data_IF_200912485254
#
_entry.id   IF_200912485254
#
_cell.length_a   1.000
_cell.length_b   1.000
_cell.length_c   1.000
_cell.angle_alpha   90.00
_cell.angle_beta   90.00
_cell.angle_gamma   90.00
#
_symmetry.space_group_name_H-M   'P 1'
#
loop_
_entity.id
_entity.type
_entity.pdbx_description
1 polymer ?
#
# COMPACT_ATOMS: atom_id res chain seq x y z
N UNK A 1 3.19 12.20 11.19
CA UNK A 1 1.74 12.14 9.90
C UNK A 1 2.32 10.48 9.34
N UNK A 2 1.29 9.91 9.05
CA UNK A 2 1.42 8.46 7.80
C UNK A 2 0.26 8.46 6.77
N UNK A 3 0.81 7.55 6.05
CA UNK A 3 -0.23 7.66 4.87
C UNK A 3 -0.35 6.24 4.53
N UNK A 4 -1.05 5.43 3.89
CA UNK A 4 -1.88 4.30 3.38
C UNK A 4 -1.37 4.77 1.64
N UNK A 5 -0.72 4.06 0.96
CA UNK A 5 -0.84 3.66 -0.42
C UNK A 5 -1.62 2.83 -0.61
N UNK A 6 -2.26 2.83 -1.85
CA UNK A 6 -3.21 2.31 -1.94
C UNK A 6 -3.24 1.74 -3.67
N UNK A 7 -3.15 0.56 -3.95
CA UNK A 7 -2.73 0.19 -5.48
C UNK A 7 -3.88 -1.16 -5.57
N UNK A 8 -4.23 -1.46 -6.80
CA UNK A 8 -5.64 -2.63 -7.15
C UNK A 8 -4.65 -3.32 -7.97
N UNK A 9 -5.03 -4.69 -7.27
CA UNK A 9 -4.84 -5.72 -8.30
C UNK A 9 -5.28 -6.02 -9.65
N UNK A 10 -6.14 -5.24 -10.17
CA UNK A 10 -6.97 -5.34 -11.03
C UNK A 10 -6.79 -4.84 -12.22
N UNK A 11 -5.11 -3.07 -11.84
CA UNK A 11 -5.03 -2.09 -12.12
C UNK A 11 -3.59 -1.87 -12.09
N UNK A 12 -2.38 -2.22 -12.54
CA UNK A 12 -1.37 -2.39 -12.69
C UNK A 12 -0.70 -0.50 -12.71
N UNK A 13 -1.63 0.36 -13.60
CA UNK A 13 -0.95 1.57 -13.15
C UNK A 13 -1.13 2.23 -11.88
N UNK A 14 -1.96 1.86 -10.71
CA UNK A 14 -1.99 1.99 -9.26
C UNK A 14 -1.09 2.06 -9.00
N UNK A 15 -0.24 0.70 -9.12
CA UNK A 15 1.53 0.63 -8.58
C UNK A 15 2.13 1.47 -9.27
N UNK A 16 2.11 1.87 -10.34
CA UNK A 16 2.95 2.37 -11.06
C UNK A 16 3.11 4.31 -10.67
N UNK A 17 1.84 4.66 -10.15
CA UNK A 17 1.72 5.84 -9.16
C UNK A 17 2.41 5.58 -7.81
N UNK A 18 2.51 5.08 -7.19
CA UNK A 18 2.81 4.64 -5.74
C UNK A 18 4.14 5.77 -5.33
N UNK A 19 4.82 5.71 -6.37
CA UNK A 19 6.42 6.35 -6.29
C UNK A 19 6.28 7.78 -5.96
N UNK A 20 5.42 8.24 -7.12
CA UNK A 20 5.51 10.17 -7.09
C UNK A 20 4.39 10.23 -5.90
N UNK A 21 3.96 9.69 -5.47
CA UNK A 21 2.76 9.73 -4.23
C UNK A 21 3.29 9.70 -2.72
N UNK A 22 4.36 8.86 -2.77
CA UNK A 22 5.56 9.25 -1.67
C UNK A 22 6.39 10.11 -1.45
N UNK A 23 6.84 10.25 -3.02
CA UNK A 23 7.57 11.66 -2.97
C UNK A 23 7.20 12.84 -2.44
N UNK A 24 5.77 13.40 -3.09
CA UNK A 24 5.18 13.93 -3.70
C UNK A 24 4.52 14.61 -1.72
N UNK A 25 4.05 13.40 -1.04
CA UNK A 25 4.16 13.17 0.71
C UNK A 25 5.18 13.93 0.93
N UNK A 26 6.64 12.83 0.89
CA UNK A 26 7.49 13.19 1.73
C UNK A 26 8.13 14.76 1.25
N UNK A 27 7.94 15.78 0.58
CA UNK A 27 8.26 16.96 0.32
C UNK A 27 7.42 17.87 1.21
N UNK A 28 6.54 17.44 1.51
CA UNK A 28 5.77 18.24 2.63
C UNK A 28 5.88 17.48 4.20
N UNK A 29 6.05 16.11 4.42
CA UNK A 29 5.97 15.56 5.41
C UNK A 29 7.26 14.40 5.35
N UNK A 30 8.42 15.04 5.47
CA UNK A 30 10.16 14.11 4.91
C UNK A 30 10.21 13.06 6.05
N UNK A 31 9.27 12.87 7.45
CA UNK A 31 9.14 11.75 8.26
C UNK A 31 7.80 11.36 7.63
N UNK A 32 7.06 11.01 6.72
CA UNK A 32 5.88 10.59 7.19
C UNK A 32 6.37 8.99 7.09
N UNK A 33 5.37 7.93 8.00
CA UNK A 33 5.66 6.91 7.87
C UNK A 33 4.65 6.31 6.81
N UNK A 34 5.45 5.24 5.58
CA UNK A 34 3.96 4.54 4.98
C UNK A 34 3.49 3.24 5.22
N UNK A 35 2.49 2.91 4.44
CA UNK A 35 2.42 1.65 4.78
C UNK A 35 1.20 1.15 3.22
N UNK A 36 1.57 -0.06 2.22
CA UNK A 36 0.63 -0.47 1.03
C UNK A 36 -0.29 -1.19 1.45
N UNK A 37 -1.64 -0.67 0.85
CA UNK A 37 -2.76 -1.21 0.96
C UNK A 37 -2.72 -1.94 -1.14
N UNK A 38 -3.10 -3.53 -1.02
CA UNK A 38 -2.73 -3.90 -2.45
C UNK A 38 -4.34 -4.47 -2.25
N UNK A 39 -4.69 -3.31 -2.74
CA UNK A 39 -6.71 -3.71 -2.61
C UNK A 39 -6.94 -4.37 -3.76
N UNK A 40 -8.60 -4.83 -3.11
CA UNK A 40 -9.37 -5.87 -4.21
C UNK A 40 -8.67 -7.31 -4.49
N UNK A 41 -7.78 -7.50 -3.60
CA UNK A 41 -7.32 -8.58 -3.25
C UNK A 41 -8.21 -10.01 -3.47
N UNK A 42 -9.64 -9.93 -3.34
CA UNK A 42 -10.52 -10.85 -3.74
C UNK A 42 -11.31 -11.20 -5.17
N UNK A 43 -10.49 -10.26 -6.16
CA UNK A 43 -10.77 -10.56 -7.58
C UNK A 43 -9.74 -11.06 -8.39
N UNK A 44 -9.30 -12.79 -7.43
CA UNK A 44 -8.39 -13.39 -7.35
C UNK A 44 -7.78 -13.80 -9.41
N UNK A 45 -9.26 -13.79 -10.39
CA UNK A 45 -9.05 -14.02 -11.52
C UNK A 45 -9.13 -12.96 -12.71
N UNK A 46 -8.67 -11.73 -11.69
CA UNK A 46 -8.72 -10.58 -12.04
C UNK A 46 -7.61 -9.62 -12.42
N UNK A 47 -6.71 -10.19 -11.28
CA UNK A 47 -5.43 -10.42 -10.89
C UNK A 47 -4.09 -9.55 -12.14
N UNK A 48 -3.99 -8.93 -12.41
CA UNK A 48 -3.08 -7.96 -13.46
C UNK A 48 -1.35 -7.84 -12.80
N UNK A 49 -1.43 -7.75 -11.61
CA UNK A 49 -0.10 -7.17 -10.50
C UNK A 49 -0.17 -8.77 -9.80
N UNK A 50 1.02 -8.86 -9.49
CA UNK A 50 1.62 -10.25 -8.95
C UNK A 50 2.35 -9.64 -7.16
N UNK A 51 2.47 -10.83 -6.41
CA UNK A 51 2.83 -9.91 -5.51
C UNK A 51 4.44 -9.78 -5.26
N UNK A 52 4.84 -10.51 -6.16
CA UNK A 52 6.57 -9.87 -5.94
C UNK A 52 6.76 -8.73 -6.88
N UNK A 53 5.44 -8.21 -7.64
CA UNK A 53 5.78 -6.93 -8.47
C UNK A 53 5.54 -5.42 -7.24
N UNK A 54 4.60 -5.52 -6.55
CA UNK A 54 4.25 -5.07 -5.50
C UNK A 54 4.86 -5.52 -3.95
N UNK A 55 5.80 -6.35 -3.85
CA UNK A 55 6.76 -6.26 -2.98
C UNK A 55 8.07 -5.55 -3.19
N UNK A 56 8.41 -5.44 -4.71
CA UNK A 56 9.53 -4.81 -5.18
C UNK A 56 9.17 -3.25 -5.16
N UNK A 57 7.66 -2.57 -5.47
CA UNK A 57 7.49 -1.31 -4.73
C UNK A 57 7.54 -0.82 -3.51
N UNK A 58 7.33 -2.00 -2.61
CA UNK A 58 7.47 -1.88 -1.25
C UNK A 58 8.51 -1.29 -1.18
N UNK A 59 9.42 -2.40 -1.17
CA UNK A 59 11.08 -2.01 -0.94
C UNK A 59 11.79 -1.18 -1.36
N UNK A 60 11.11 -0.61 -2.88
CA UNK A 60 11.80 0.64 -3.16
C UNK A 60 11.19 1.63 -2.06
N UNK A 61 10.40 1.90 -1.81
CA UNK A 61 10.16 2.56 -0.44
C UNK A 61 9.92 2.40 0.81
N UNK A 62 10.96 1.74 1.33
CA UNK A 62 11.17 0.86 2.26
C UNK A 62 10.11 0.74 2.98
N UNK A 63 9.00 0.47 3.03
CA UNK A 63 7.64 -0.13 3.50
C UNK A 63 7.47 -1.59 3.42
N UNK A 64 6.22 -2.08 3.91
CA UNK A 64 5.66 -3.09 4.12
C UNK A 64 4.40 -2.84 3.00
N UNK A 65 3.76 -4.27 2.48
CA UNK A 65 2.20 -4.09 1.94
C UNK A 65 0.97 -5.25 2.64
N UNK A 66 -0.26 -4.80 2.56
CA UNK A 66 -0.86 -5.79 2.92
C UNK A 66 -1.71 -6.68 1.69
N UNK A 67 -2.28 -7.50 1.13
CA UNK A 67 -2.80 -7.47 0.12
C UNK A 67 -4.94 -7.45 0.94
N UNK A 68 -5.36 -6.55 0.92
CA UNK A 68 -6.44 -6.04 1.12
C UNK A 68 -7.62 -5.99 0.32
N UNK A 69 -8.68 -6.21 1.13
CA UNK A 69 -9.95 -5.98 0.34
C UNK A 69 -11.02 -5.10 0.87
N UNK A 70 -11.33 -3.89 0.49
CA UNK A 70 -12.37 -3.24 1.33
C UNK A 70 -14.07 -3.88 0.95
N UNK A 71 -14.05 -4.80 -0.13
CA UNK A 71 -15.36 -5.50 0.05
C UNK A 71 -15.68 -6.31 1.04
N UNK A 72 -14.81 -7.08 1.45
CA UNK A 72 -14.70 -8.35 2.11
C UNK A 72 -14.19 -8.20 3.83
N UNK A 73 -13.50 -6.54 3.74
CA UNK A 73 -12.69 -6.43 4.78
C UNK A 73 -10.98 -6.77 5.39
N UNK A 74 -11.03 -8.10 4.08
CA UNK A 74 -9.73 -8.55 4.30
C UNK A 74 -8.63 -8.31 4.79
N UNK A 75 -7.52 -7.90 5.43
CA UNK A 75 -6.73 -7.39 6.30
C UNK A 75 -6.44 -5.75 6.13
N UNK A 76 -7.90 -5.67 6.18
CA UNK A 76 -8.37 -3.72 6.00
C UNK A 76 -7.90 -3.50 7.73
N UNK A 77 -8.07 -3.95 8.89
CA UNK A 77 -7.96 -3.96 10.17
C UNK A 77 -6.77 -3.98 10.40
N UNK A 78 -6.04 -4.68 10.20
CA UNK A 78 -4.57 -5.46 10.05
C UNK A 78 -3.36 -3.60 9.85
N UNK A 79 -3.85 -3.69 8.86
CA UNK A 79 -3.48 -2.49 8.16
C UNK A 79 -3.40 -1.29 8.60
N UNK A 80 -4.45 -0.79 9.14
CA UNK A 80 -4.65 0.18 9.95
C UNK A 80 -3.94 0.06 11.64
N UNK A 81 -4.18 -0.28 12.06
CA UNK A 81 -3.73 -0.88 13.54
C UNK A 81 -1.45 -1.36 13.37
N UNK A 82 -1.19 -1.33 12.05
CA UNK A 82 -0.04 -1.53 11.92
C UNK A 82 0.58 0.18 11.45
N UNK A 83 -0.01 0.74 10.91
CA UNK A 83 0.34 2.13 10.73
C UNK A 83 0.06 2.89 11.80
N UNK A 84 -0.92 2.35 12.56
CA UNK A 84 -0.93 3.39 13.94
C UNK A 84 -0.05 2.98 15.02
N UNK A 85 0.83 1.94 14.87
CA UNK A 85 1.47 1.17 15.40
C UNK A 85 2.88 2.04 15.37
N UNK A 86 3.41 2.04 13.96
CA UNK A 86 4.09 2.94 13.34
C UNK A 86 4.41 4.31 13.80
N UNK A 87 3.09 5.08 14.22
CA UNK A 87 3.25 6.42 14.27
C UNK A 87 3.20 6.91 16.22
N UNK A 88 3.07 6.02 16.43
CA UNK A 88 3.31 5.56 18.12
C UNK A 88 4.75 5.82 18.20
N UNK A 89 5.70 5.10 17.28
CA UNK A 89 7.03 5.08 17.57
C UNK A 89 8.07 5.84 17.00
#
# INVERSE_FOLDING_TARGET
TGAILVCDFTRPGTLDTLKRYAEDLHRVAPTARLVIAANKYDLKEEWRLSLSQIEGVASQLQTIFYPTSAKTGHKVEPLFHYLGHLLTT
#
